data_IF_288543038077
#
_entry.id   IF_288543038077
#
_cell.length_a   1.000
_cell.length_b   1.000
_cell.length_c   1.000
_cell.angle_alpha   90.00
_cell.angle_beta   90.00
_cell.angle_gamma   90.00
#
_symmetry.space_group_name_H-M   'P 1'
#
loop_
_entity.id
_entity.type
_entity.pdbx_description
1 polymer ?
#
# COMPACT_ATOMS: atom_id res chain seq x y z
N UNK A 1 1.88 18.37 -3.81
CA UNK A 1 1.48 17.90 -2.35
C UNK A 1 2.54 17.69 -1.45
N UNK A 2 4.37 18.11 -2.13
CA UNK A 2 5.25 17.70 -1.57
C UNK A 2 5.67 18.85 0.19
N UNK A 3 5.21 19.92 -0.23
CA UNK A 3 5.29 20.95 0.64
C UNK A 3 4.27 20.90 1.94
N UNK A 4 3.03 20.49 1.92
CA UNK A 4 2.07 20.34 2.69
C UNK A 4 2.37 19.10 3.60
N UNK A 5 3.23 17.75 2.95
CA UNK A 5 3.50 16.61 3.67
C UNK A 5 4.59 17.10 4.89
N UNK A 6 5.16 17.82 3.96
CA UNK A 6 6.86 18.58 5.31
C UNK A 6 5.82 18.84 6.63
N UNK A 7 5.19 19.84 6.35
CA UNK A 7 5.30 20.96 7.04
C UNK A 7 4.07 20.20 8.77
N UNK A 8 3.38 19.12 8.31
CA UNK A 8 2.89 18.56 9.07
C UNK A 8 3.80 16.81 9.45
N UNK A 9 4.40 16.77 8.87
CA UNK A 9 5.48 15.98 9.27
C UNK A 9 6.41 16.47 10.56
N UNK A 10 6.57 18.23 10.48
CA UNK A 10 8.06 18.67 11.81
C UNK A 10 6.76 19.08 12.12
N UNK A 11 5.19 18.58 12.72
CA UNK A 11 4.72 18.89 14.74
C UNK A 11 4.09 17.76 14.70
N UNK A 12 3.59 16.43 13.96
CA UNK A 12 3.00 15.28 14.80
C UNK A 12 4.10 14.09 14.44
N UNK A 13 3.96 13.34 15.24
CA UNK A 13 5.30 12.37 15.33
C UNK A 13 5.17 11.24 13.91
N UNK A 14 5.96 11.30 12.97
CA UNK A 14 5.90 10.39 11.80
C UNK A 14 5.29 9.37 11.97
N UNK A 15 5.37 8.94 13.09
CA UNK A 15 4.76 7.47 13.02
C UNK A 15 2.85 7.14 13.12
N UNK A 16 2.51 8.23 13.62
CA UNK A 16 1.03 8.25 13.88
C UNK A 16 0.75 8.46 12.23
N UNK A 17 1.48 9.83 11.66
CA UNK A 17 1.00 9.97 10.32
C UNK A 17 0.89 8.54 9.04
N UNK A 18 2.38 8.04 9.38
CA UNK A 18 2.36 6.92 7.99
C UNK A 18 1.42 5.95 8.96
N UNK A 19 1.28 5.95 9.85
CA UNK A 19 0.17 4.49 10.48
C UNK A 19 -1.43 5.02 9.87
N UNK A 20 -1.72 6.06 10.09
CA UNK A 20 -2.55 7.08 9.82
C UNK A 20 -3.26 6.87 8.05
N UNK A 21 -1.57 6.62 7.10
CA UNK A 21 -1.87 7.00 5.79
C UNK A 21 -1.98 5.43 5.59
N UNK A 22 -1.29 4.12 6.46
CA UNK A 22 -1.62 2.91 5.92
C UNK A 22 -3.17 2.48 6.39
N UNK A 23 -3.79 2.69 7.48
CA UNK A 23 -4.61 2.19 7.66
C UNK A 23 -5.58 2.82 6.88
N UNK A 24 -5.66 3.86 5.95
CA UNK A 24 -6.34 4.45 5.25
C UNK A 24 -5.97 3.99 3.81
N UNK A 25 -4.97 3.23 3.31
CA UNK A 25 -4.41 2.39 2.19
C UNK A 25 -5.03 1.07 2.78
N UNK A 26 -5.32 0.54 3.91
CA UNK A 26 -6.16 -0.48 3.92
C UNK A 26 -7.63 -0.99 3.93
N UNK A 27 -8.01 0.33 4.17
CA UNK A 27 -9.80 0.91 3.77
C UNK A 27 -9.73 0.90 2.46
N UNK A 28 -8.94 1.64 1.99
CA UNK A 28 -9.13 1.69 0.36
C UNK A 28 -9.01 0.13 -0.69
N UNK A 29 -8.21 -0.47 0.16
CA UNK A 29 -7.97 -1.82 -0.77
C UNK A 29 -9.31 -2.66 0.01
N UNK A 30 -9.75 -2.46 1.48
CA UNK A 30 -10.95 -3.31 1.81
C UNK A 30 -12.52 -2.57 0.87
N UNK A 31 -12.44 -1.21 0.49
CA UNK A 31 -13.56 -0.85 -0.63
C UNK A 31 -13.25 -1.56 -2.09
N UNK A 32 -11.94 -1.78 -2.14
CA UNK A 32 -11.75 -3.05 -3.30
C UNK A 32 -12.63 -4.13 -3.69
N UNK A 33 -12.69 -4.90 -2.23
CA UNK A 33 -13.54 -6.27 -2.23
C UNK A 33 -14.81 -6.18 -1.99
N UNK A 34 -15.29 -4.51 -2.42
CA UNK A 34 -16.82 -5.44 -2.71
C UNK A 34 -17.12 -4.52 -3.90
N UNK A 35 -16.42 -4.48 -4.91
CA UNK A 35 -16.11 -3.80 -6.41
C UNK A 35 -17.00 -5.13 -7.00
N UNK A 36 -18.19 -4.75 -7.60
CA UNK A 36 -19.33 -5.88 -8.65
C UNK A 36 -19.14 -4.76 -10.30
N UNK A 37 -19.68 -5.44 -11.05
CA UNK A 37 -20.12 -5.03 -12.65
C UNK A 37 -20.54 -4.08 -12.08
N UNK A 38 -21.81 -3.68 -11.94
CA UNK A 38 -22.64 -2.14 -11.57
C UNK A 38 -21.74 -1.23 -11.35
N UNK A 39 -20.34 -1.68 -10.43
CA UNK A 39 -19.89 -0.60 -10.10
C UNK A 39 -19.26 1.15 -10.74
N UNK A 40 -19.95 1.92 -10.81
CA UNK A 40 -19.77 3.53 -11.23
C UNK A 40 -18.48 3.89 -11.45
N UNK A 41 -18.34 3.94 -12.57
CA UNK A 41 -16.77 4.31 -12.78
C UNK A 41 -16.22 5.66 -11.52
N UNK A 42 -17.27 6.27 -11.77
CA UNK A 42 -16.62 7.59 -10.31
C UNK A 42 -16.32 7.23 -8.84
N UNK A 43 -16.80 6.30 -8.69
CA UNK A 43 -16.72 5.38 -7.52
C UNK A 43 -15.32 4.70 -7.39
N UNK A 44 -14.93 4.24 -8.37
CA UNK A 44 -13.59 3.71 -8.79
C UNK A 44 -12.36 4.59 -8.60
N UNK A 45 -12.95 5.85 -9.13
CA UNK A 45 -11.76 6.91 -9.01
C UNK A 45 -11.82 7.52 -7.97
N UNK A 46 -12.75 7.87 -7.27
CA UNK A 46 -12.66 8.37 -5.92
C UNK A 46 -11.63 7.08 -4.69
N UNK A 47 -12.15 6.00 -5.22
CA UNK A 47 -11.37 5.16 -4.42
C UNK A 47 -9.79 5.44 -4.50
N UNK A 48 -9.62 5.07 -5.17
CA UNK A 48 -8.35 5.42 -6.32
C UNK A 48 -7.65 6.34 -5.62
N UNK A 49 -8.22 7.60 -5.51
CA UNK A 49 -7.59 8.80 -5.25
C UNK A 49 -7.67 8.71 -3.53
N UNK A 50 -8.58 8.41 -2.37
CA UNK A 50 -8.17 7.60 -1.24
C UNK A 50 -7.04 6.66 -1.02
N UNK A 51 -6.86 6.00 -1.97
CA UNK A 51 -5.81 4.61 -2.07
C UNK A 51 -4.21 5.82 -1.93
N UNK A 52 -4.64 6.41 -2.89
CA UNK A 52 -3.01 7.17 -3.06
C UNK A 52 -2.86 8.06 -2.36
N UNK A 53 -3.73 8.93 -1.81
CA UNK A 53 -3.69 9.80 -0.77
C UNK A 53 -2.98 9.24 0.11
N UNK A 54 -3.95 7.55 1.07
CA UNK A 54 -3.13 7.04 1.98
C UNK A 54 -1.46 6.47 2.13
N UNK A 55 -1.42 6.13 0.38
CA UNK A 55 0.19 6.05 0.18
C UNK A 55 0.79 7.20 0.46
N UNK A 56 0.48 8.64 -0.03
CA UNK A 56 1.05 9.62 0.07
C UNK A 56 1.90 9.77 1.68
N UNK A 57 0.65 9.77 2.47
CA UNK A 57 0.77 10.32 3.81
C UNK A 57 1.78 8.86 4.32
N UNK A 58 1.52 7.22 3.83
CA UNK A 58 2.70 6.58 4.41
C UNK A 58 4.15 7.07 3.92
N UNK A 59 3.59 6.90 2.78
CA UNK A 59 5.54 6.91 2.29
C UNK A 59 6.40 7.70 2.37
N UNK A 60 5.85 9.14 2.70
CA UNK A 60 6.60 10.41 2.98
C UNK A 60 7.41 10.10 4.24
N UNK A 61 6.47 10.13 5.29
CA UNK A 61 7.25 9.86 6.83
C UNK A 61 8.04 8.56 7.29
N UNK A 62 7.81 7.39 6.30
CA UNK A 62 7.96 6.20 6.30
C UNK A 62 9.63 6.00 5.99
N UNK A 63 9.90 6.81 5.10
CA UNK A 63 11.21 6.71 4.45
C UNK A 63 11.90 8.10 5.12
N UNK A 64 10.97 8.94 5.72
CA UNK A 64 11.89 10.37 6.79
C UNK A 64 12.31 9.48 7.72
N UNK A 65 11.91 8.87 8.51
CA UNK A 65 12.24 8.00 10.02
C UNK A 65 13.11 6.62 9.59
N UNK A 66 13.44 5.97 8.34
CA UNK A 66 14.26 5.28 8.13
C UNK A 66 15.48 5.95 7.92
N UNK A 67 15.83 6.83 7.19
CA UNK A 67 16.95 7.61 6.70
C UNK A 67 17.21 8.31 7.62
N UNK A 68 16.57 9.30 9.30
CA UNK A 68 16.72 9.71 10.35
C UNK A 68 17.31 8.27 11.44
N UNK A 69 17.38 7.46 11.04
CA UNK A 69 17.52 6.13 12.28
C UNK A 69 18.92 5.91 12.20
N UNK A 70 19.79 6.39 10.60
CA UNK A 70 20.73 5.82 10.21
C UNK A 70 21.67 7.20 10.51
N UNK A 71 23.16 6.62 10.52
CA UNK A 71 24.46 7.68 10.55
C UNK A 71 24.70 7.97 9.46
N UNK A 72 24.68 9.55 8.79
CA UNK A 72 25.25 9.94 7.18
C UNK A 72 26.12 9.26 6.56
N UNK A 73 26.97 8.48 6.67
CA UNK A 73 27.85 7.81 5.94
C UNK A 73 26.84 6.30 5.70
N UNK A 74 25.62 5.90 6.28
CA UNK A 74 25.23 5.04 5.60
C UNK A 74 23.63 5.24 5.03
N UNK A 75 23.97 6.39 4.96
CA UNK A 75 22.72 6.70 3.70
C UNK A 75 22.63 6.43 2.73
N UNK A 76 23.40 5.96 1.67
CA UNK A 76 23.13 5.02 0.48
C UNK A 76 23.23 3.88 0.81
N UNK A 77 23.69 3.08 1.81
CA UNK A 77 23.41 1.96 2.11
C UNK A 77 21.57 1.64 2.57
N UNK A 78 21.21 2.54 3.49
CA UNK A 78 20.16 2.33 4.00
C UNK A 78 19.04 3.13 2.73
N UNK A 79 19.20 3.85 1.55
CA UNK A 79 18.59 4.30 0.69
C UNK A 79 18.38 2.84 -0.49
N UNK A 80 19.63 1.76 -0.73
CA UNK A 80 19.63 0.91 -1.05
C UNK A 80 18.75 -0.05 -0.42
N UNK A 81 18.84 -0.84 0.69
CA UNK A 81 18.09 -1.77 1.22
C UNK A 81 16.82 -1.19 1.41
N UNK A 82 16.18 0.32 1.61
CA UNK A 82 14.93 0.57 1.18
C UNK A 82 14.19 0.18 -0.10
N UNK A 83 14.80 0.38 -1.24
CA UNK A 83 14.83 0.69 -2.43
C UNK A 83 14.26 -1.11 -2.85
N UNK A 84 15.34 -2.36 -2.54
CA UNK A 84 15.40 -3.49 -2.37
C UNK A 84 13.75 -3.95 -1.62
N UNK A 85 13.90 -3.80 -0.53
CA UNK A 85 12.43 -4.09 -0.28
C UNK A 85 11.32 -3.23 -0.06
N UNK A 86 11.49 -2.26 -1.10
CA UNK A 86 10.22 -2.06 -1.95
C UNK A 86 9.71 -2.81 -3.49
N UNK A 87 11.21 -3.15 -3.94
CA UNK A 87 11.43 -3.90 -5.05
C UNK A 87 10.55 -5.52 -4.60
N UNK A 88 10.92 -6.05 -3.82
CA UNK A 88 10.77 -7.16 -3.73
C UNK A 88 9.85 -7.38 -2.77
N UNK A 89 8.80 -6.66 -2.24
CA UNK A 89 7.52 -6.64 -2.09
C UNK A 89 6.90 -6.19 -3.44
N UNK A 90 6.82 -5.69 -4.08
CA UNK A 90 6.03 -5.29 -5.63
C UNK A 90 6.39 -6.66 -6.32
N UNK A 91 7.55 -7.37 -6.24
CA UNK A 91 7.43 -8.67 -7.08
C UNK A 91 6.84 -9.67 -6.34
N UNK A 92 6.51 -9.99 -5.37
CA UNK A 92 5.91 -10.33 -4.51
C UNK A 92 4.35 -10.60 -4.43
N UNK A 93 4.39 -8.93 -4.36
CA UNK A 93 2.65 -8.71 -4.92
C UNK A 93 1.77 -9.42 -6.25
N UNK A 94 3.29 -9.09 -7.29
CA UNK A 94 2.70 -9.32 -8.58
C UNK A 94 2.61 -11.02 -8.70
N UNK A 95 3.27 -11.48 -8.15
CA UNK A 95 3.96 -13.13 -7.93
C UNK A 95 2.30 -13.62 -7.63
N UNK A 96 1.51 -13.11 -6.60
CA UNK A 96 0.29 -13.29 -5.61
C UNK A 96 -0.74 -13.19 -6.85
N UNK A 97 -0.92 -11.97 -7.27
CA UNK A 97 -1.95 -12.08 -8.28
C UNK A 97 -2.07 -12.63 -9.66
N UNK A 98 -0.62 -13.24 -10.26
CA UNK A 98 -0.37 -14.38 -11.18
C UNK A 98 -0.67 -15.05 -10.98
N UNK A 99 -0.60 -15.68 -9.84
CA UNK A 99 -0.92 -17.37 -8.99
C UNK A 99 -2.42 -17.20 -8.88
N UNK A 100 -3.48 -15.88 -8.38
CA UNK A 100 -4.50 -16.00 -8.53
C UNK A 100 -5.14 -16.07 -9.68
N UNK A 101 -4.50 -14.99 -10.74
CA UNK A 101 -5.37 -15.15 -11.88
C UNK A 101 -4.52 -16.74 -12.63
N UNK A 102 -3.94 -17.08 -12.47
CA UNK A 102 -3.56 -18.58 -13.39
C UNK A 102 -4.37 -19.45 -12.75
N UNK A 103 -4.87 -19.37 -11.59
CA UNK A 103 -5.49 -20.66 -11.30
C UNK A 103 -7.29 -20.13 -11.25
N UNK A 104 -7.41 -19.00 -11.30
CA UNK A 104 -9.45 -18.67 -11.82
C UNK A 104 -9.69 -18.38 -13.10
N UNK A 105 -8.68 -17.71 -14.06
CA UNK A 105 -8.78 -17.81 -15.40
C UNK A 105 -7.90 -18.73 -16.14
N UNK A 106 -7.40 -20.19 -15.56
CA UNK A 106 -6.88 -20.97 -16.37
C UNK A 106 -6.24 -20.43 -17.81
N UNK A 107 -5.62 -19.23 -18.39
CA UNK A 107 -5.81 -18.85 -19.49
C UNK A 107 -6.40 -18.34 -20.67
N UNK A 108 -7.95 -18.74 -20.15
CA UNK A 108 -9.27 -18.15 -20.86
C UNK A 108 -9.13 -16.26 -20.69
N UNK A 109 -9.27 -16.02 -22.19
CA UNK A 109 -9.22 -14.61 -22.21
C UNK A 109 -10.23 -13.91 -21.11
N UNK A 110 -9.87 -12.76 -20.70
CA UNK A 110 -10.40 -12.10 -20.28
C UNK A 110 -11.86 -11.59 -20.12
N UNK A 111 -12.10 -11.22 -21.98
CA UNK A 111 -13.66 -10.63 -22.43
C UNK A 111 -14.57 -12.26 -22.10
N UNK A 112 -13.72 -13.42 -22.28
CA UNK A 112 -15.01 -14.25 -22.46
C UNK A 112 -15.62 -14.68 -20.84
N UNK A 113 -14.78 -14.32 -19.46
CA UNK A 113 -15.37 -14.40 -18.08
C UNK A 113 -15.15 -13.27 -17.45
N UNK A 114 -16.12 -11.94 -17.23
CA UNK A 114 -15.79 -11.08 -16.51
C UNK A 114 -15.86 -11.36 -15.27
N UNK A 115 -17.12 -12.16 -14.74
CA UNK A 115 -17.47 -12.33 -13.78
C UNK A 115 -16.18 -13.60 -12.84
N UNK A 116 -15.14 -13.91 -13.67
CA UNK A 116 -14.43 -15.04 -13.10
C UNK A 116 -13.17 -13.92 -12.73
N UNK A 117 -13.12 -13.06 -13.73
CA UNK A 117 -12.26 -11.76 -13.55
C UNK A 117 -12.26 -11.01 -12.04
N UNK A 118 -13.37 -10.54 -12.02
CA UNK A 118 -14.57 -10.33 -10.64
C UNK A 118 -13.54 -10.64 -9.53
N UNK A 119 -14.19 -12.18 -9.83
CA UNK A 119 -13.82 -13.12 -8.52
C UNK A 119 -12.11 -13.21 -7.99
N UNK A 120 -11.32 -13.34 -9.19
CA UNK A 120 -10.35 -12.98 -8.73
C UNK A 120 -9.38 -12.08 -8.45
N UNK A 121 -9.76 -10.94 -8.81
CA UNK A 121 -9.39 -9.88 -8.26
C UNK A 121 -10.09 -8.87 -6.99
N UNK A 122 -11.39 -9.78 -6.44
CA UNK A 122 -11.56 -9.10 -5.22
C UNK A 122 -10.56 -10.71 -4.05
N UNK A 123 -10.93 -11.58 -4.66
CA UNK A 123 -9.62 -12.12 -3.52
C UNK A 123 -8.16 -11.57 -3.57
N UNK A 124 -7.77 -11.41 -4.70
CA UNK A 124 -6.72 -10.76 -4.16
C UNK A 124 -6.48 -9.16 -3.58
N UNK A 125 -7.75 -8.50 -3.57
CA UNK A 125 -7.79 -7.09 -3.04
C UNK A 125 -7.83 -7.83 -1.55
N UNK A 126 -8.89 -8.75 -0.90
CA UNK A 126 -8.85 -9.59 0.58
C UNK A 126 -7.39 -10.26 0.76
N UNK A 127 -6.73 -10.42 0.27
CA UNK A 127 -4.94 -10.62 0.81
C UNK A 127 -4.18 -9.40 1.02
N UNK A 128 -4.54 -8.24 0.22
CA UNK A 128 -3.60 -7.30 0.09
C UNK A 128 -4.14 -6.73 1.30
N UNK A 129 -5.74 -6.78 1.62
CA UNK A 129 -6.22 -5.92 2.91
C UNK A 129 -5.58 -6.13 4.23
N UNK A 130 -5.77 -8.19 4.04
CA UNK A 130 -4.99 -8.74 5.28
C UNK A 130 -3.51 -8.53 5.60
N UNK A 131 -2.70 -8.62 4.46
CA UNK A 131 -1.29 -8.38 4.41
C UNK A 131 -1.15 -6.74 5.00
N UNK A 132 -2.19 -5.66 4.36
CA UNK A 132 -1.94 -4.29 4.53
C UNK A 132 -2.09 -4.01 6.40
N UNK A 133 -3.11 -4.67 6.34
CA UNK A 133 -3.71 -4.67 7.99
C UNK A 133 -2.12 -5.44 9.06
N UNK A 134 -1.77 -6.33 8.85
CA UNK A 134 -0.39 -6.72 9.25
C UNK A 134 0.80 -6.08 9.33
N UNK A 135 0.71 -4.79 8.12
CA UNK A 135 2.01 -3.78 8.34
C UNK A 135 1.52 -2.81 8.95
N UNK A 136 -0.19 -2.35 9.00
CA UNK A 136 -0.63 -1.26 10.09
C UNK A 136 -0.09 -1.30 11.68
N UNK A 137 -0.44 -2.79 12.04
CA UNK A 137 0.06 -3.76 13.51
C UNK A 137 1.42 -3.09 13.32
N UNK A 138 2.36 -3.67 12.61
CA UNK A 138 3.85 -3.41 12.65
C UNK A 138 4.44 -2.02 12.60
N UNK A 139 3.55 -1.23 11.67
CA UNK A 139 3.85 0.56 11.75
C UNK A 139 3.19 1.15 13.50
N UNK A 140 2.17 0.21 13.95
CA UNK A 140 2.19 1.02 15.38
C UNK A 140 2.92 0.27 16.63
N UNK A 141 3.25 -0.82 16.27
CA UNK A 141 4.01 -1.51 16.63
C UNK A 141 5.82 -1.02 17.03
N UNK A 142 6.05 -0.03 15.97
CA UNK A 142 7.80 0.97 15.46
C UNK A 142 7.41 1.49 16.60
N UNK A 143 9.04 1.28 17.53
CA UNK A 143 9.21 2.26 18.47
C UNK A 143 9.19 4.22 18.48
N UNK A 144 9.47 4.96 19.45
CA UNK A 144 9.30 6.49 19.50
C UNK A 144 10.97 6.34 18.66
N UNK A 145 11.13 7.94 17.74
CA UNK A 145 12.33 8.01 17.31
C UNK A 145 12.60 9.34 18.27
N UNK A 146 13.40 8.80 19.41
CA UNK A 146 14.15 9.69 20.25
C UNK A 146 14.90 10.62 19.31
N UNK A 147 14.20 12.20 19.53
CA UNK A 147 14.97 13.20 19.01
C UNK A 147 16.58 13.25 19.49
#
# INVERSE_FOLDING_TARGET
>A
FSPLAGRVSDRIEPRLVASAGMSLTALGLAMFTLLNEDTALHLVAANLSILGFGFALFSSPNTNAVMSSVNRRFYGVASATLGTMRFLGQMLSMGVVMIVFAIYLGGVEVATSPSTFLKSSQLSFIIFTFTCCLGVFASLVRGRLEK
#
